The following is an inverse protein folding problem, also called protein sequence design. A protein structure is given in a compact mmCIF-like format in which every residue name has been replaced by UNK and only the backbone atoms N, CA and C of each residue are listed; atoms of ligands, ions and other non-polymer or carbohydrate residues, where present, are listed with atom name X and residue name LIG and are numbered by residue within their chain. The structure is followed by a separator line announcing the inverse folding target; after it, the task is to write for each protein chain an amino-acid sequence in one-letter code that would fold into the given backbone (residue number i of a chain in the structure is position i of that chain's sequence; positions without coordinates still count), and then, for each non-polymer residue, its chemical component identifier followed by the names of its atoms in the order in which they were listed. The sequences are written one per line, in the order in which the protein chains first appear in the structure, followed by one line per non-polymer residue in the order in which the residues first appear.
data_IF_052306655443
#
_entry.id   IF_052306655443
#
_cell.length_a   1.000
_cell.length_b   1.000
_cell.length_c   1.000
_cell.angle_alpha   90.00
_cell.angle_beta   90.00
_cell.angle_gamma   90.00
#
_symmetry.space_group_name_H-M   'P 1'
#
loop_
_entity.id
_entity.type
_entity.pdbx_description
1 polymer ?
#
# COMPACT_ATOMS: atom_id res chain seq x y z
N UNK A 1 8.46 -2.49 15.03
CA UNK A 1 7.48 -3.38 14.62
C UNK A 1 5.92 -2.37 13.83
N UNK A 2 6.09 -2.48 12.77
CA UNK A 2 6.42 -1.84 11.69
C UNK A 2 4.25 -1.85 11.48
N UNK A 3 3.68 -0.87 11.79
CA UNK A 3 2.03 -1.20 12.50
C UNK A 3 1.09 -1.28 11.19
N UNK A 4 1.68 -1.30 9.86
CA UNK A 4 0.59 -1.28 8.74
C UNK A 4 0.85 -2.53 7.55
N UNK A 5 2.38 -2.80 7.03
CA UNK A 5 2.42 -3.64 5.82
C UNK A 5 4.40 -4.05 5.80
N UNK A 6 4.04 -5.37 5.41
CA UNK A 6 5.82 -5.52 4.97
C UNK A 6 6.26 -4.87 3.91
N UNK A 7 7.47 -3.94 4.72
CA UNK A 7 8.30 -3.75 2.97
C UNK A 7 9.10 -4.63 2.72
N UNK A 8 9.60 -4.54 1.07
CA UNK A 8 10.15 -4.95 0.41
C UNK A 8 11.47 -5.90 1.07
N UNK A 9 12.27 -5.28 1.96
CA UNK A 9 13.20 -5.86 2.77
C UNK A 9 12.78 -7.07 3.62
N UNK A 10 11.87 -6.44 4.70
CA UNK A 10 10.79 -7.41 5.61
C UNK A 10 10.41 -8.71 5.19
N UNK A 11 9.76 -8.48 3.92
CA UNK A 11 9.77 -9.65 2.98
C UNK A 11 10.87 -10.66 2.64
N UNK A 12 11.51 -9.83 2.05
CA UNK A 12 12.90 -10.62 1.89
C UNK A 12 13.70 -11.32 3.13
N UNK A 13 13.42 -11.16 4.16
CA UNK A 13 13.83 -11.23 5.46
C UNK A 13 13.39 -12.76 5.70
N UNK A 14 12.25 -12.97 5.33
CA UNK A 14 11.27 -14.35 5.96
C UNK A 14 11.84 -15.31 4.49
N UNK A 15 11.29 -16.45 4.70
CA UNK A 15 11.78 -17.80 4.25
C UNK A 15 10.68 -18.04 2.96
N UNK A 16 11.17 -18.32 1.75
CA UNK A 16 10.25 -18.37 0.71
C UNK A 16 9.29 -19.96 0.54
N UNK A 17 8.05 -19.34 1.14
CA UNK A 17 7.07 -20.02 1.43
C UNK A 17 6.00 -19.63 0.71
N UNK A 18 4.73 -20.84 0.61
CA UNK A 18 3.55 -20.03 -0.17
C UNK A 18 2.85 -19.72 1.34
N UNK A 19 3.14 -20.17 2.67
CA UNK A 19 2.16 -19.37 3.83
C UNK A 19 2.69 -18.11 3.80
N UNK A 20 4.04 -18.01 3.68
CA UNK A 20 5.08 -16.43 4.08
C UNK A 20 4.33 -15.54 2.63
N UNK A 21 4.13 -15.95 1.47
CA UNK A 21 3.97 -15.41 0.59
C UNK A 21 2.57 -14.77 0.90
N UNK A 22 1.14 -15.85 0.98
CA UNK A 22 0.14 -15.40 1.20
C UNK A 22 -0.12 -14.28 2.30
N UNK A 23 0.96 -14.51 3.99
CA UNK A 23 0.58 -13.68 4.76
C UNK A 23 1.31 -12.28 4.26
N UNK A 24 2.24 -12.24 3.26
CA UNK A 24 2.45 -10.96 2.65
C UNK A 24 1.15 -9.91 2.25
N UNK A 25 0.68 -10.98 0.97
CA UNK A 25 0.00 -10.58 0.24
C UNK A 25 -0.97 -9.61 1.26
N UNK A 26 -1.85 -10.50 2.01
CA UNK A 26 -3.04 -10.51 2.80
C UNK A 26 -2.83 -9.22 4.05
N UNK A 27 -1.80 -8.86 4.72
CA UNK A 27 -0.82 -8.08 5.55
C UNK A 27 -0.61 -6.75 4.74
N UNK A 28 -0.18 -7.04 3.47
CA UNK A 28 -0.21 -5.25 2.31
C UNK A 28 -1.59 -4.94 2.26
N UNK A 29 -2.34 -6.03 1.85
CA UNK A 29 -3.62 -5.82 1.40
C UNK A 29 -4.45 -4.70 2.17
N UNK A 30 -4.46 -5.53 3.54
CA UNK A 30 -5.22 -4.56 4.37
C UNK A 30 -4.41 -3.28 5.05
N UNK A 31 -3.16 -3.41 5.34
CA UNK A 31 -2.41 -1.87 4.67
C UNK A 31 -2.90 -0.70 3.81
N UNK A 32 -3.02 -1.43 2.80
CA UNK A 32 -3.50 -0.63 1.71
C UNK A 32 -5.06 -0.26 1.61
N UNK A 33 -5.95 -1.06 2.44
CA UNK A 33 -7.19 -0.94 2.09
C UNK A 33 -7.55 0.38 3.26
N UNK A 34 -6.30 0.02 4.60
CA UNK A 34 -6.79 0.71 5.86
C UNK A 34 -6.22 2.42 5.10
N UNK A 35 -5.45 2.48 4.94
CA UNK A 35 -4.83 4.26 4.62
C UNK A 35 -5.99 4.32 3.46
N UNK A 36 -6.39 3.59 2.05
CA UNK A 36 -7.19 4.49 1.61
C UNK A 36 -8.87 4.87 2.37
N UNK A 37 -9.08 3.94 3.18
CA UNK A 37 -10.26 4.16 4.07
C UNK A 37 -9.71 5.60 4.74
N UNK A 38 -8.73 5.61 5.50
CA UNK A 38 -8.16 6.73 6.02
C UNK A 38 -7.86 8.24 5.32
N UNK A 39 -7.78 8.18 4.21
CA UNK A 39 -7.17 9.25 2.94
C UNK A 39 -9.29 9.75 2.45
N UNK A 40 -9.67 8.87 2.81
CA UNK A 40 -10.76 9.27 2.04
C UNK A 40 -11.63 9.83 3.27
N UNK A 41 -11.39 9.48 4.68
CA UNK A 41 -11.99 9.68 5.87
C UNK A 41 -11.56 11.56 5.75
N UNK A 42 -10.44 11.82 5.64
CA UNK A 42 -10.03 12.87 5.61
C UNK A 42 -10.16 14.05 4.66
N UNK A 43 -10.51 13.45 3.56
CA UNK A 43 -11.04 14.21 2.28
C UNK A 43 -12.60 14.24 2.61
N UNK A 44 -13.41 13.51 3.13
CA UNK A 44 -14.82 13.54 3.65
C UNK A 44 -14.75 14.85 4.48
N UNK A 45 -13.87 14.81 6.05
CA UNK A 45 -13.64 15.56 6.84
C UNK A 45 -13.34 17.05 6.54
N UNK A 46 -12.51 17.58 5.35
CA UNK A 46 -12.27 18.82 4.70
C UNK A 46 -13.12 19.24 4.42
N UNK A 47 -14.02 18.53 3.59
CA UNK A 47 -15.38 18.69 2.67
C UNK A 47 -16.24 19.21 3.71
N UNK A 48 -16.62 18.36 4.73
CA UNK A 48 -17.72 18.86 5.55
C UNK A 48 -17.44 20.13 6.35
N UNK A 49 -15.96 20.34 6.47
CA UNK A 49 -15.62 21.74 7.58
C UNK A 49 -15.28 22.75 6.35
N UNK A 50 -15.60 22.66 4.66
CA UNK A 50 -15.36 23.62 4.07
C UNK A 50 -16.63 23.99 4.21
N UNK A 51 -17.91 23.03 4.11
CA UNK A 51 -19.39 23.36 4.12
C UNK A 51 -19.66 24.20 5.61
N UNK A 52 -19.32 24.11 6.62
CA UNK A 52 -19.97 24.62 8.03
C UNK A 52 -18.66 26.20 7.87
N UNK A 53 -17.67 26.20 7.14
CA UNK A 53 -16.87 27.75 7.34
C UNK A 53 -17.18 28.41 5.91
N UNK A 54 -17.22 29.74 6.50
CA UNK A 54 -17.07 30.65 5.39
C UNK A 54 -16.08 31.70 5.14
N UNK A 55 -16.30 32.24 4.42
CA UNK A 55 -15.19 33.10 2.99
C UNK A 55 -14.00 32.20 3.00
N UNK A 56 -12.96 32.98 3.60
CA UNK A 56 -11.23 32.38 3.27
C UNK A 56 -11.19 30.89 3.75
N UNK A 57 -11.49 30.85 4.77
CA UNK A 57 -11.44 29.44 5.93
C UNK A 57 -12.30 28.27 4.81
N UNK A 58 -13.34 28.66 4.58
CA UNK A 58 -13.97 27.51 3.10
C UNK A 58 -12.93 27.37 1.82
N UNK A 59 -12.57 28.15 1.31
CA UNK A 59 -11.81 28.17 0.21
C UNK A 59 -10.20 27.18 0.98
N UNK A 60 -9.87 27.90 1.96
CA UNK A 60 -8.85 26.72 2.34
C UNK A 60 -9.16 25.09 2.67
N UNK A 61 -10.38 25.06 3.05
CA UNK A 61 -10.86 23.71 3.48
C UNK A 61 -11.08 22.98 1.98
N UNK A 62 -11.81 23.68 1.05
CA UNK A 62 -12.37 23.08 -0.38
C UNK A 62 -10.45 22.89 -1.12
N UNK A 63 -9.28 23.63 -0.83
CA UNK A 63 -8.78 23.71 -1.30
C UNK A 63 -7.29 22.84 -1.42
N UNK A 64 -8.05 22.33 0.39
CA UNK A 64 -6.95 21.34 0.80
C UNK A 64 -7.67 20.18 0.10
N UNK A 65 -8.96 19.89 0.52
CA UNK A 65 -9.64 18.68 -0.07
C UNK A 65 -9.08 18.35 -1.54
N UNK A 66 -8.98 19.48 -2.41
CA UNK A 66 -9.05 19.14 -3.90
C UNK A 66 -7.10 18.51 -4.25
N UNK A 67 -6.31 18.81 -3.04
CA UNK A 67 -5.58 18.65 -3.19
C UNK A 67 -5.08 16.86 -2.24
N UNK A 68 -5.70 16.58 -1.38
CA UNK A 68 -5.94 15.35 -1.24
C UNK A 68 -6.54 14.22 -1.84
N UNK A 69 -7.38 14.73 -2.25
CA UNK A 69 -8.08 14.26 -4.00
C UNK A 69 -6.71 12.97 -4.51
N UNK A 70 -5.34 14.15 -4.93
CA UNK A 70 -4.81 13.71 -5.69
C UNK A 70 -3.75 13.06 -5.12
N UNK A 71 -3.76 13.03 -3.82
CA UNK A 71 -3.14 11.66 -2.98
C UNK A 71 -4.18 10.55 -2.92
N UNK A 72 -5.77 10.46 -2.89
CA UNK A 72 -6.29 9.47 -3.04
C UNK A 72 -6.46 8.88 -3.86
N UNK A 73 -6.22 9.32 -4.91
CA UNK A 73 -5.98 8.77 -6.76
C UNK A 73 -4.79 8.03 -6.88
N UNK A 74 -3.94 8.80 -6.25
CA UNK A 74 -2.42 8.19 -6.12
C UNK A 74 -2.30 6.64 -5.36
N UNK A 75 -2.94 6.47 -4.16
CA UNK A 75 -3.34 5.61 -3.40
C UNK A 75 -4.03 4.35 -4.00
N UNK A 76 -5.12 5.48 -4.81
CA UNK A 76 -5.77 3.95 -5.62
C UNK A 76 -5.32 3.61 -6.47
N UNK A 77 -5.08 3.76 -7.30
CA UNK A 77 -4.03 3.18 -8.35
C UNK A 77 -3.07 2.32 -7.79
N UNK A 78 -1.90 2.62 -6.77
CA UNK A 78 -1.26 1.51 -5.87
C UNK A 78 -1.91 0.69 -5.40
N UNK A 79 -3.58 0.82 -4.99
CA UNK A 79 -4.22 -0.33 -4.73
C UNK A 79 -4.61 -1.18 -5.71
N UNK A 80 -5.04 -0.74 -6.83
CA UNK A 80 -4.98 -1.28 -8.17
C UNK A 80 -3.91 -2.12 -8.45
N UNK A 81 -2.59 -1.86 -8.67
CA UNK A 81 -1.56 -2.11 -8.84
C UNK A 81 -1.13 -3.79 -8.14
N UNK A 82 -1.13 -3.35 -6.79
CA UNK A 82 -0.99 -4.34 -5.40
C UNK A 82 -2.29 -5.32 -6.25
N UNK A 83 -3.26 -5.30 -6.56
CA UNK A 83 -4.34 -6.39 -6.56
C UNK A 83 -4.21 -7.23 -8.36
N UNK A 84 -3.67 -6.35 -9.39
CA UNK A 84 -3.53 -6.78 -10.34
C UNK A 84 -1.83 -7.79 -9.97
N UNK A 85 -1.12 -7.32 -9.44
CA UNK A 85 0.07 -7.96 -9.19
C UNK A 85 0.19 -9.23 -8.46
N UNK A 86 -1.01 -9.48 -7.33
CA UNK A 86 -0.95 -10.65 -6.26
C UNK A 86 -1.30 -12.28 -7.14
N UNK A 87 -2.69 -11.59 -8.17
CA UNK A 87 -2.91 -12.63 -9.02
C UNK A 87 -1.93 -13.46 -9.44
N UNK A 88 -1.14 -13.03 -10.04
CA UNK A 88 0.04 -13.78 -11.28
C UNK A 88 1.21 -14.12 -10.30
N UNK A 89 1.25 -13.61 -8.83
CA UNK A 89 2.33 -13.89 -7.91
C UNK A 89 2.35 -15.38 -7.85
N UNK A 90 0.63 -15.66 -7.21
CA UNK A 90 0.64 -16.99 -6.96
C UNK A 90 0.63 -18.09 -7.82
N UNK A 91 0.45 -17.63 -9.45
CA UNK A 91 0.83 -19.03 -10.67
C UNK A 91 2.33 -19.35 -10.67
N UNK A 92 2.88 -18.11 -10.46
CA UNK A 92 4.48 -17.88 -10.54
C UNK A 92 5.31 -18.78 -9.26
N UNK A 93 4.54 -18.88 -7.76
CA UNK A 93 5.16 -19.08 -6.69
C UNK A 93 5.86 -20.44 -6.93
N UNK A 94 4.82 -21.13 -7.56
CA UNK A 94 5.30 -22.94 -7.49
C UNK A 94 6.52 -23.08 -8.33
N UNK A 95 6.93 -22.26 -9.59
CA UNK A 95 7.94 -22.65 -10.18
C UNK A 95 9.32 -21.90 -9.42
N UNK A 96 9.09 -20.47 -8.98
CA UNK A 96 10.13 -20.18 -8.06
C UNK A 96 10.33 -20.85 -7.08
N UNK A 97 9.45 -21.24 -5.93
CA UNK A 97 9.43 -22.21 -4.87
C UNK A 97 10.52 -23.46 -5.69
N UNK A 98 10.08 -24.08 -6.99
CA UNK A 98 10.99 -25.57 -7.51
C UNK A 98 12.25 -25.05 -7.66
N UNK A 99 12.55 -24.06 -7.86
CA UNK A 99 13.72 -23.40 -8.37
C UNK A 99 14.79 -22.97 -7.06
N UNK A 100 14.14 -22.96 -5.79
CA UNK A 100 15.03 -22.68 -4.75
C UNK A 100 15.65 -21.56 -4.59
N UNK A 101 14.82 -20.45 -5.29
CA UNK A 101 14.98 -19.23 -5.86
C UNK A 101 15.64 -17.78 -4.36
N UNK A 102 16.29 -17.71 -4.43
CA UNK A 102 16.70 -16.59 -2.96
C UNK A 102 15.71 -15.65 -3.22
N UNK A 103 15.00 -16.03 -1.85
CA UNK A 103 13.73 -14.57 -1.33
C UNK A 103 13.98 -13.19 -1.87
N UNK A 104 15.07 -12.23 -1.91
CA UNK A 104 15.79 -11.33 -2.26
C UNK A 104 15.11 -10.89 -3.50
N UNK A 105 15.82 -12.16 -4.46
CA UNK A 105 15.37 -12.12 -5.88
C UNK A 105 13.65 -11.98 -6.25
N UNK A 106 13.02 -13.29 -5.33
CA UNK A 106 12.15 -13.29 -6.29
C UNK A 106 10.76 -11.91 -5.24
N UNK A 107 11.46 -11.37 -4.40
CA UNK A 107 10.32 -10.10 -4.06
C UNK A 107 10.57 -8.76 -4.88
N UNK A 108 12.17 -8.42 -5.34
CA UNK A 108 12.41 -7.60 -6.14
C UNK A 108 11.74 -7.90 -8.01
N UNK A 109 11.50 -8.78 -8.05
CA UNK A 109 10.69 -9.02 -9.63
C UNK A 109 9.15 -8.78 -9.28
N UNK A 110 8.75 -9.25 -8.01
CA UNK A 110 7.63 -8.96 -7.55
C UNK A 110 6.94 -7.66 -6.97
N UNK A 111 7.90 -6.89 -7.75
CA UNK A 111 8.27 -5.33 -6.63
C UNK A 111 6.11 -4.54 -6.82
N UNK A 112 5.96 -4.75 -7.54
CA UNK A 112 4.66 -3.99 -7.90
C UNK A 112 3.27 -4.83 -6.33
N UNK A 113 3.82 -5.71 -5.64
CA UNK A 113 3.45 -6.27 -4.41
C UNK A 113 3.29 -5.32 -3.83
N UNK A 114 4.02 -4.33 -3.37
CA UNK A 114 3.74 -3.20 -2.46
C UNK A 114 4.07 -1.99 -2.66
N UNK A 115 3.08 -0.82 -2.15
CA UNK A 115 2.73 0.00 -2.09
C UNK A 115 4.56 0.68 -2.34
N UNK A 116 4.01 1.81 -3.38
CA UNK A 116 4.90 2.89 -3.34
C UNK A 116 5.63 3.65 -2.39
N UNK A 117 4.48 3.60 -1.56
CA UNK A 117 5.31 4.86 -0.19
C UNK A 117 5.47 3.86 1.14
N UNK A 118 6.15 2.38 0.93
CA UNK A 118 6.66 1.87 1.63
C UNK A 118 7.50 2.59 2.61
N UNK A 119 7.20 2.99 3.93
CA UNK A 119 8.67 3.46 4.53
C UNK A 119 9.91 2.72 4.75
N UNK A 120 10.72 3.66 4.21
CA UNK A 120 12.22 2.88 4.34
C UNK A 120 12.23 2.24 5.66
N UNK A 121 12.75 0.96 6.14
CA UNK A 121 13.43 0.71 6.84
C UNK A 121 13.55 1.64 8.06
N UNK A 122 12.81 2.39 8.95
CA UNK A 122 13.48 2.92 10.36
C UNK A 122 15.22 2.29 10.64
N UNK A 123 16.06 3.24 10.39
CA UNK A 123 17.31 2.41 10.15
C UNK A 123 17.47 1.97 11.79
N UNK A 124 17.33 0.85 12.29
CA UNK A 124 17.85 0.21 13.73
C UNK A 124 19.31 0.15 13.62
#
# INVERSE_FOLDING_TARGET
MGLLSYSRRDAAALPLSEATVETVIARTRTAVLAQLLVAIGIVAGLLLAGRAASGTLAMLFYGLAALAMWGLLGAALSTWDHFRTAAPLRAHLGLDLARESDPAKFWRAHRGLFPYFSLPPSQR
#
